data_IF_607248814231
#
_entry.id   IF_607248814231
#
_cell.length_a   1.000
_cell.length_b   1.000
_cell.length_c   1.000
_cell.angle_alpha   90.00
_cell.angle_beta   90.00
_cell.angle_gamma   90.00
#
_symmetry.space_group_name_H-M   'P 1'
#
loop_
_entity.id
_entity.type
_entity.pdbx_description
1 polymer ?
#
# COMPACT_ATOMS: atom_id res chain seq x y z
N UNK A 1 -5.60 13.19 2.93
CA UNK A 1 -4.15 13.47 3.09
C UNK A 1 -3.61 11.86 3.52
N UNK A 2 -3.20 10.84 2.47
CA UNK A 2 -2.67 9.30 2.80
C UNK A 2 -1.85 9.59 4.27
N UNK A 3 -1.83 8.76 5.17
CA UNK A 3 -1.56 8.99 6.45
C UNK A 3 0.01 8.19 6.35
N UNK A 4 0.42 7.87 4.64
CA UNK A 4 2.43 7.41 4.46
C UNK A 4 3.03 8.40 5.85
N UNK A 5 3.56 7.35 6.48
CA UNK A 5 4.42 8.27 7.74
C UNK A 5 5.46 8.57 6.63
N UNK A 6 6.11 9.92 7.38
CA UNK A 6 7.64 10.46 7.04
C UNK A 6 8.73 10.15 8.10
N UNK A 7 9.63 9.40 8.21
CA UNK A 7 10.80 9.03 8.90
C UNK A 7 11.47 9.80 8.38
N UNK A 8 12.42 10.90 8.89
CA UNK A 8 13.66 11.51 8.61
C UNK A 8 14.87 10.61 8.66
N UNK A 9 15.33 9.68 10.27
CA UNK A 9 16.01 8.99 10.21
C UNK A 9 15.89 7.63 9.10
N UNK A 10 15.00 7.33 8.14
CA UNK A 10 14.71 6.29 7.28
C UNK A 10 14.71 7.15 6.12
N UNK A 11 15.67 8.13 5.86
CA UNK A 11 15.61 8.75 4.93
C UNK A 11 14.26 8.87 4.01
N UNK A 12 13.28 9.18 4.31
CA UNK A 12 11.88 9.52 3.86
C UNK A 12 10.58 9.34 4.07
N UNK A 13 9.55 9.07 3.07
CA UNK A 13 8.57 8.38 3.11
C UNK A 13 8.55 6.92 3.53
N UNK A 14 7.87 6.68 4.47
CA UNK A 14 7.92 5.00 4.34
C UNK A 14 6.85 4.29 3.10
N UNK A 15 7.46 3.21 2.89
CA UNK A 15 7.42 2.38 1.79
C UNK A 15 5.23 2.35 1.91
N UNK A 16 4.66 2.63 1.01
CA UNK A 16 3.21 2.12 1.27
C UNK A 16 2.62 1.55 -0.04
N UNK A 17 1.52 0.71 -0.77
CA UNK A 17 0.67 0.22 -1.48
C UNK A 17 -0.33 0.69 -1.54
N UNK A 18 -1.22 1.60 -3.07
CA UNK A 18 -2.77 1.56 -2.41
C UNK A 18 -3.16 0.56 -3.62
N UNK A 19 -4.24 0.03 -3.56
CA UNK A 19 -5.33 -0.21 -4.79
C UNK A 19 -6.38 0.65 -4.98
N UNK A 20 -6.38 1.55 -6.15
CA UNK A 20 -6.67 2.23 -6.40
C UNK A 20 -7.87 1.92 -7.89
N UNK A 21 -9.80 2.32 -7.70
CA UNK A 21 -10.54 1.58 -8.68
C UNK A 21 -10.55 2.70 -9.72
N UNK A 22 -11.15 2.45 -10.80
CA UNK A 22 -11.28 3.67 -12.09
C UNK A 22 -11.95 4.65 -11.18
N UNK A 23 -12.87 4.69 -9.90
CA UNK A 23 -13.61 5.91 -9.93
C UNK A 23 -12.37 7.02 -8.50
N UNK A 24 -11.46 6.48 -8.77
CA UNK A 24 -10.25 7.22 -7.67
C UNK A 24 -10.39 6.55 -6.84
N UNK A 25 -11.34 5.85 -6.37
CA UNK A 25 -11.42 5.44 -4.58
C UNK A 25 -10.22 4.53 -4.22
N UNK A 26 -9.86 4.87 -3.17
CA UNK A 26 -8.64 3.45 -2.62
C UNK A 26 -9.49 2.22 -1.89
N UNK A 27 -8.88 1.11 -2.49
CA UNK A 27 -9.66 -0.07 -2.45
C UNK A 27 -8.90 -1.06 -1.20
N UNK A 28 -8.02 -0.65 -1.12
CA UNK A 28 -6.79 -1.16 -0.16
C UNK A 28 -5.57 -0.21 -0.27
N UNK A 29 -5.04 0.14 1.03
CA UNK A 29 -4.01 0.47 1.81
C UNK A 29 -3.04 -0.07 2.52
N UNK A 30 -1.57 -1.04 2.24
CA UNK A 30 -1.03 -1.24 3.09
C UNK A 30 0.08 -0.06 3.02
N UNK A 31 0.61 0.01 4.47
CA UNK A 31 1.42 1.02 5.13
C UNK A 31 2.83 0.02 5.89
N UNK A 32 4.13 0.52 5.24
CA UNK A 32 5.05 -0.35 5.85
C UNK A 32 5.48 -0.12 7.10
N UNK A 33 5.87 -0.73 8.31
CA UNK A 33 6.31 -0.11 9.26
C UNK A 33 7.87 -0.38 8.82
N UNK A 34 9.23 -0.64 8.29
CA UNK A 34 10.11 -0.69 7.53
C UNK A 34 10.37 -0.41 6.41
N UNK A 35 11.43 -0.02 5.93
CA UNK A 35 11.73 0.30 4.62
C UNK A 35 12.01 -1.09 3.34
N UNK A 36 11.98 -1.72 3.86
CA UNK A 36 11.79 -3.85 3.03
C UNK A 36 11.03 -4.12 3.88
N UNK A 37 10.10 -3.81 4.35
CA UNK A 37 8.73 -4.44 4.30
C UNK A 37 7.74 -3.83 3.21
N UNK A 38 7.92 -4.97 2.47
CA UNK A 38 6.65 -4.89 1.09
C UNK A 38 6.05 -6.36 0.90
N UNK A 39 4.94 -5.92 1.17
CA UNK A 39 3.97 -7.43 0.87
C UNK A 39 3.84 -8.41 -0.15
N UNK A 40 4.08 -9.53 -0.18
CA UNK A 40 4.07 -10.33 -1.27
C UNK A 40 3.16 -10.28 -2.33
N UNK A 41 3.92 -10.50 -3.87
CA UNK A 41 3.29 -10.27 -4.96
C UNK A 41 1.74 -11.06 -4.77
N UNK A 42 1.96 -12.14 -4.12
CA UNK A 42 0.84 -12.78 -3.76
C UNK A 42 -0.62 -12.52 -2.72
N UNK A 43 -0.35 -11.87 -1.87
CA UNK A 43 -1.32 -10.86 -1.30
C UNK A 43 -1.98 -9.38 -1.95
N UNK A 44 -1.46 -9.30 -2.88
CA UNK A 44 -1.37 -7.99 -3.63
C UNK A 44 -2.77 -8.65 -4.89
N UNK A 45 -2.19 -10.08 -5.06
CA UNK A 45 -3.16 -10.33 -5.82
C UNK A 45 -4.36 -10.97 -5.98
N UNK A 46 -4.52 -11.34 -4.82
CA UNK A 46 -5.44 -12.01 -3.73
C UNK A 46 -6.59 -11.29 -3.63
N UNK A 47 -5.98 -9.66 -2.99
CA UNK A 47 -7.00 -8.44 -2.99
C UNK A 47 -7.41 -8.14 -4.31
N UNK A 48 -6.61 -8.17 -5.46
CA UNK A 48 -6.86 -7.70 -6.30
C UNK A 48 -8.65 -8.81 -7.27
N UNK A 49 -8.03 -9.83 -6.74
CA UNK A 49 -9.35 -10.73 -7.09
C UNK A 49 -10.37 -10.52 -6.54
N UNK A 50 -10.71 -10.32 -5.40
CA UNK A 50 -11.89 -9.95 -4.23
C UNK A 50 -12.28 -8.68 -4.66
N UNK A 51 -11.65 -7.70 -5.24
CA UNK A 51 -12.21 -6.10 -5.84
C UNK A 51 -12.99 -6.40 -7.16
N UNK A 52 -12.79 -7.87 -7.99
CA UNK A 52 -13.10 -7.80 -9.30
C UNK A 52 -14.00 -9.00 -9.46
N UNK A 53 -14.11 -9.83 -8.46
CA UNK A 53 -15.40 -10.73 -8.07
C UNK A 53 -16.87 -10.06 -8.21
#
# INVERSE_FOLDING_TARGET
>A
MLKQEVNPLKMGRMPAILVIDSQGIIRYAYYADSMDDIPENKEIFDILKDINA
#
